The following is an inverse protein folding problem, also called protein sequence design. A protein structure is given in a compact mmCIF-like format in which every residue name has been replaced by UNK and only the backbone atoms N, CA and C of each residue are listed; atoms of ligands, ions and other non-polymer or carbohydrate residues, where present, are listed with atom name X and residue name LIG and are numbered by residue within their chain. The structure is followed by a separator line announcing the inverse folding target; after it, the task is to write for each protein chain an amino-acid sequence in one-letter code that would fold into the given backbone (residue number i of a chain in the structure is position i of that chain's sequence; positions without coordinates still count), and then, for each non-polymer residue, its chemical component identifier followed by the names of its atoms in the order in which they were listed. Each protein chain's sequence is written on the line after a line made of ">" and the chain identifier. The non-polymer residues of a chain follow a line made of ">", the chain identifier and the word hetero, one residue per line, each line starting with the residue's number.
data_IF_659974279022
#
_entry.id   IF_659974279022
#
_cell.length_a   1.000
_cell.length_b   1.000
_cell.length_c   1.000
_cell.angle_alpha   90.00
_cell.angle_beta   90.00
_cell.angle_gamma   90.00
#
_symmetry.space_group_name_H-M   'P 1'
#
loop_
_entity.id
_entity.type
_entity.pdbx_description
1 polymer ?
#
# COMPACT_ATOMS: atom_id res chain seq x y z
N UNK A 1 15.05 -4.38 -0.86
CA UNK A 1 13.80 -4.65 -0.73
C UNK A 1 13.45 -6.30 -0.22
N UNK A 2 12.44 -5.88 0.37
CA UNK A 2 11.88 -7.40 0.93
C UNK A 2 10.60 -7.29 0.15
N UNK A 3 10.43 -8.22 -1.09
CA UNK A 3 9.34 -8.51 -1.56
C UNK A 3 7.96 -9.36 -0.85
N UNK A 4 6.57 -9.02 -0.82
CA UNK A 4 5.38 -9.34 -0.10
C UNK A 4 6.20 -9.27 1.59
N UNK A 5 6.83 -9.95 2.12
CA UNK A 5 7.15 -9.43 3.68
C UNK A 5 5.92 -9.82 4.38
N UNK A 6 4.78 -10.92 4.12
CA UNK A 6 3.77 -10.91 4.51
C UNK A 6 3.72 -11.58 5.88
N UNK A 7 4.80 -12.51 6.27
CA UNK A 7 4.91 -13.18 7.83
C UNK A 7 5.74 -12.76 8.46
N UNK A 8 6.30 -11.71 8.04
CA UNK A 8 7.24 -10.63 8.60
C UNK A 8 6.71 -10.67 10.02
N UNK A 9 7.76 -10.45 11.21
CA UNK A 9 7.20 -10.33 12.09
C UNK A 9 7.71 -9.09 12.87
N UNK A 10 7.49 -8.50 13.89
CA UNK A 10 7.95 -7.05 14.33
C UNK A 10 9.46 -6.90 14.78
N UNK A 11 9.93 -8.07 15.44
CA UNK A 11 11.47 -7.93 15.83
C UNK A 11 12.19 -7.59 14.41
N UNK A 12 12.02 -8.48 13.54
CA UNK A 12 12.17 -8.40 11.84
C UNK A 12 12.41 -6.95 11.42
N UNK A 13 11.09 -6.41 11.35
CA UNK A 13 11.12 -5.09 10.78
C UNK A 13 12.11 -4.14 11.30
N UNK A 14 12.22 -4.22 13.22
CA UNK A 14 13.18 -3.79 13.26
C UNK A 14 14.22 -3.91 13.11
N UNK A 15 14.88 -5.08 12.77
CA UNK A 15 16.31 -5.54 12.06
C UNK A 15 16.25 -4.78 10.97
N UNK A 16 15.29 -5.34 9.55
CA UNK A 16 15.06 -4.40 8.22
C UNK A 16 15.24 -2.78 8.19
N UNK A 17 15.13 -2.23 9.72
CA UNK A 17 15.13 -0.53 9.46
C UNK A 17 16.50 -0.45 9.85
N UNK A 18 17.14 -1.11 10.59
CA UNK A 18 18.81 -1.02 11.05
C UNK A 18 19.66 -1.08 9.74
N UNK A 19 19.00 -2.12 9.00
CA UNK A 19 19.71 -2.70 7.87
C UNK A 19 19.34 -2.03 6.37
N UNK A 20 18.40 -0.84 6.94
CA UNK A 20 18.22 0.03 5.57
C UNK A 20 17.23 -1.06 5.10
N UNK A 21 16.73 -1.95 5.05
CA UNK A 21 15.40 -3.10 4.04
C UNK A 21 14.16 -2.11 4.13
N UNK A 22 13.82 -1.91 3.00
CA UNK A 22 12.26 -1.63 2.70
C UNK A 22 11.87 -2.79 2.56
N UNK A 23 10.33 -3.30 3.53
CA UNK A 23 9.64 -4.12 3.11
C UNK A 23 8.60 -3.57 1.68
N UNK A 24 8.19 -4.39 1.19
CA UNK A 24 7.12 -4.27 0.12
C UNK A 24 6.15 -5.19 0.44
N UNK A 25 4.84 -4.55 0.66
CA UNK A 25 3.39 -5.22 0.84
C UNK A 25 2.49 -5.54 -0.02
N UNK A 26 2.12 -6.93 -0.46
CA UNK A 26 1.16 -7.02 -0.97
C UNK A 26 -0.15 -7.21 -0.23
N UNK A 27 -0.61 -5.85 0.10
CA UNK A 27 -1.91 -5.65 1.16
C UNK A 27 -3.23 -6.56 0.79
N UNK A 28 -3.37 -6.50 -1.05
CA UNK A 28 -4.33 -7.29 -1.36
C UNK A 28 -4.28 -8.47 -1.00
N UNK A 29 -3.29 -9.54 -0.42
CA UNK A 29 -3.57 -10.90 0.00
C UNK A 29 -4.65 -10.79 1.09
N UNK A 30 -4.72 -9.77 1.54
CA UNK A 30 -5.91 -9.53 2.96
C UNK A 30 -6.98 -9.94 1.85
N UNK A 31 -7.86 -9.19 1.14
CA UNK A 31 -8.73 -9.26 0.31
C UNK A 31 -9.00 -10.45 -0.36
N UNK A 32 -8.06 -11.21 -0.34
CA UNK A 32 -8.01 -11.79 -1.62
C UNK A 32 -7.79 -13.31 -0.78
N UNK A 33 -7.26 -13.58 -0.42
CA UNK A 33 -6.58 -14.92 0.72
C UNK A 33 -6.70 -14.89 1.78
N UNK A 34 -7.23 -13.63 2.15
CA UNK A 34 -7.28 -13.70 3.68
C UNK A 34 -8.20 -14.48 4.74
N UNK A 35 -9.51 -15.19 4.09
CA UNK A 35 -10.19 -16.22 4.85
C UNK A 35 -9.59 -17.53 4.71
N UNK A 36 -8.64 -17.85 3.42
CA UNK A 36 -7.69 -19.15 3.27
C UNK A 36 -6.54 -19.20 4.26
N UNK A 37 -5.77 -17.89 4.07
CA UNK A 37 -4.96 -17.80 5.62
C UNK A 37 -5.42 -17.73 7.00
N UNK A 38 -6.29 -17.39 7.10
CA UNK A 38 -6.92 -17.87 8.40
C UNK A 38 -7.14 -19.03 8.59
N UNK A 39 -7.49 -20.34 7.53
CA UNK A 39 -7.73 -21.28 8.03
C UNK A 39 -6.04 -22.03 8.10
N UNK A 40 -5.25 -21.63 7.01
CA UNK A 40 -3.88 -22.75 6.93
C UNK A 40 -3.10 -22.24 7.61
N UNK A 41 -3.15 -20.58 8.25
CA UNK A 41 -2.34 -20.29 9.60
C UNK A 41 -2.37 -20.69 10.64
N UNK A 42 -3.74 -20.49 11.12
CA UNK A 42 -4.77 -20.30 12.17
C UNK A 42 -5.37 -18.38 12.31
N UNK A 43 -6.25 -18.48 13.18
CA UNK A 43 -6.37 -16.78 13.72
C UNK A 43 -5.80 -16.10 13.72
N UNK A 44 -5.09 -16.12 15.11
CA UNK A 44 -3.27 -15.26 15.60
C UNK A 44 -2.54 -15.42 14.11
N UNK A 45 -1.72 -16.44 13.46
CA UNK A 45 -0.92 -16.01 12.47
C UNK A 45 -1.53 -14.80 11.68
N UNK A 46 -2.61 -15.04 10.90
CA UNK A 46 -3.50 -14.35 9.89
C UNK A 46 -3.98 -13.24 10.62
N UNK A 47 -3.89 -13.00 11.31
CA UNK A 47 -3.86 -11.23 11.98
C UNK A 47 -2.68 -10.57 11.77
N UNK A 48 -1.41 -11.49 11.96
CA UNK A 48 -0.25 -10.84 11.78
C UNK A 48 0.20 -10.49 10.33
N UNK A 49 -0.23 -11.01 9.14
CA UNK A 49 0.15 -11.26 7.73
C UNK A 49 0.26 -9.30 7.34
N UNK A 50 1.18 -9.13 6.79
CA UNK A 50 1.51 -7.97 6.30
C UNK A 50 1.33 -6.64 7.27
N UNK A 51 2.11 -6.76 8.15
CA UNK A 51 2.40 -5.58 9.44
C UNK A 51 2.59 -4.27 9.31
N UNK A 52 1.68 -3.85 8.37
CA UNK A 52 1.91 -2.12 8.02
C UNK A 52 1.55 -1.28 9.11
N UNK A 53 0.82 -1.38 10.23
CA UNK A 53 0.88 -0.10 11.27
C UNK A 53 2.20 -0.73 12.01
N UNK A 54 3.02 -1.80 12.05
CA UNK A 54 4.28 -2.21 13.06
C UNK A 54 5.04 -1.32 11.74
N UNK A 55 5.44 -1.52 10.82
CA UNK A 55 6.37 -1.01 9.97
C UNK A 55 6.25 0.76 10.06
N UNK A 56 4.86 1.38 10.17
CA UNK A 56 4.73 3.18 10.48
C UNK A 56 4.83 3.11 11.72
N UNK A 57 4.78 2.14 12.71
CA UNK A 57 5.16 2.54 14.32
C UNK A 57 6.71 2.58 14.40
N UNK A 58 7.17 2.02 13.70
CA UNK A 58 8.69 2.19 13.65
C UNK A 58 9.62 2.88 13.10
N UNK A 59 8.54 3.67 11.90
CA UNK A 59 9.31 4.80 10.99
C UNK A 59 9.69 3.88 9.88
N UNK A 60 10.07 3.24 9.80
CA UNK A 60 10.57 2.13 8.86
C UNK A 60 9.37 2.32 7.24
N UNK A 61 10.52 3.03 6.34
CA UNK A 61 9.99 3.18 5.22
C UNK A 61 8.77 1.45 4.49
N UNK A 62 8.03 1.76 3.80
CA UNK A 62 7.36 0.60 3.44
C UNK A 62 6.55 1.09 2.02
N UNK A 63 6.68 -0.08 1.30
CA UNK A 63 6.26 0.11 -0.14
C UNK A 63 4.78 -0.80 -0.15
N UNK A 64 3.72 -0.60 -1.19
CA UNK A 64 2.69 -1.08 -1.68
C UNK A 64 3.11 -1.76 -3.07
N UNK A 65 2.40 -2.99 -3.70
CA UNK A 65 2.43 -3.72 -4.84
C UNK A 65 1.46 -4.77 -4.91
N UNK A 66 1.34 -4.87 -6.30
CA UNK A 66 0.15 -5.74 -6.49
C UNK A 66 0.28 -6.99 -7.24
N UNK A 67 1.85 -6.85 -7.74
CA UNK A 67 2.14 -8.41 -8.03
C UNK A 67 1.03 -8.49 -9.32
N UNK A 68 1.09 -7.75 -10.13
CA UNK A 68 0.09 -8.11 -11.34
C UNK A 68 1.26 -8.91 -12.77
N UNK A 69 0.47 -10.12 -12.51
CA UNK A 69 -0.60 -10.09 -13.02
C UNK A 69 -1.60 -11.25 -12.27
N UNK A 70 -0.83 -10.99 -10.71
CA UNK A 70 -1.60 -12.04 -9.96
C UNK A 70 -3.02 -11.56 -9.65
N UNK A 71 -3.08 -9.93 -9.25
CA UNK A 71 -4.38 -9.21 -9.18
C UNK A 71 -4.50 -8.06 -10.74
N UNK A 72 -5.22 -7.48 -10.72
CA UNK A 72 -5.71 -6.40 -11.82
C UNK A 72 -4.95 -5.22 -11.13
N UNK A 73 -4.18 -4.62 -11.78
CA UNK A 73 -3.42 -3.26 -11.09
C UNK A 73 -4.36 -1.96 -10.77
N UNK A 74 -4.69 -2.02 -9.67
CA UNK A 74 -5.24 -1.01 -8.96
C UNK A 74 -5.06 -0.45 -7.78
N UNK A 75 -4.48 0.71 -8.06
CA UNK A 75 -3.66 1.39 -7.03
C UNK A 75 -4.56 1.90 -5.60
N UNK A 76 -5.93 2.04 -6.05
CA UNK A 76 -6.73 2.64 -5.34
C UNK A 76 -7.13 1.18 -4.17
N UNK A 77 -7.51 0.17 -4.66
CA UNK A 77 -8.05 -1.11 -4.11
C UNK A 77 -6.66 -1.35 -2.98
N UNK A 78 -5.57 -1.43 -3.95
CA UNK A 78 -4.17 -1.61 -2.58
C UNK A 78 -4.29 -0.42 -1.55
N UNK A 79 -4.26 0.37 -1.60
CA UNK A 79 -4.19 1.96 -0.77
C UNK A 79 -6.08 0.75 0.36
N UNK A 80 -6.93 0.77 -0.22
CA UNK A 80 -7.96 0.40 0.69
C UNK A 80 -8.23 -1.14 1.66
N UNK A 81 -6.77 -1.97 0.72
CA UNK A 81 -6.82 -3.11 1.35
C UNK A 81 -5.56 -2.72 3.37
N UNK A 82 -5.16 -1.83 2.79
CA UNK A 82 -4.14 -1.21 3.70
C UNK A 82 -4.68 -0.53 4.56
N UNK A 83 -5.16 -0.25 4.32
CA UNK A 83 -6.48 1.23 5.46
C UNK A 83 -7.76 0.23 6.28
N UNK A 84 -8.68 -0.41 5.14
CA UNK A 84 -9.41 -1.11 5.40
C UNK A 84 -8.82 -2.75 6.51
N UNK A 85 -8.21 -3.51 6.03
CA UNK A 85 -7.50 -4.98 6.03
C UNK A 85 -8.74 -6.01 5.98
N UNK A 86 -9.73 -5.76 5.49
CA UNK A 86 -10.87 -6.62 5.34
C UNK A 86 -10.40 -8.03 4.42
N UNK A 87 -11.73 -8.95 4.89
CA UNK A 87 -11.02 -10.10 4.02
C UNK A 87 -12.42 -9.99 2.99
N UNK A 88 -12.10 -11.15 2.05
CA UNK A 88 -13.46 -11.45 1.20
C UNK A 88 -15.11 -11.90 1.72
N UNK A 89 -14.70 -12.98 2.88
CA UNK A 89 -15.59 -13.16 4.03
C UNK A 89 -15.82 -12.39 5.08
N UNK A 90 -15.68 -10.97 4.82
CA UNK A 90 -16.35 -9.51 5.44
C UNK A 90 -15.37 -9.78 7.10
N UNK A 91 -14.28 -10.28 7.25
CA UNK A 91 -13.49 -10.26 8.80
C UNK A 91 -12.00 -9.27 8.75
N UNK A 92 -12.48 -8.74 9.51
CA UNK A 92 -10.99 -8.00 9.94
C UNK A 92 -9.56 -8.49 10.46
N UNK A 93 -8.77 -8.77 9.54
CA UNK A 93 -7.50 -9.05 9.86
C UNK A 93 -6.44 -8.61 10.56
N UNK A 94 -6.51 -8.34 12.23
CA UNK A 94 -5.49 -7.11 12.96
C UNK A 94 -5.72 -5.93 12.27
N UNK A 95 -6.62 -5.53 13.10
CA UNK A 95 -7.48 -4.41 13.26
C UNK A 95 -6.04 -2.83 13.98
N UNK A 96 -5.37 -3.42 14.40
CA UNK A 96 -4.47 -2.74 14.87
C UNK A 96 -2.92 -2.79 14.08
N UNK A 97 -3.13 -3.04 12.60
CA UNK A 97 -2.01 -3.22 11.56
C UNK A 97 -2.61 -2.71 10.36
N UNK A 98 -3.82 -1.86 10.69
CA UNK A 98 -4.21 -0.65 10.01
C UNK A 98 -3.19 0.56 9.62
N UNK A 99 -2.84 1.20 8.39
CA UNK A 99 -2.51 2.47 8.37
C UNK A 99 -3.22 3.44 8.14
N UNK A 100 -2.88 4.38 7.62
CA UNK A 100 -3.72 5.92 7.43
C UNK A 100 -3.81 5.93 5.81
N UNK A 101 -4.91 6.37 5.54
CA UNK A 101 -5.04 6.55 4.03
C UNK A 101 -3.85 7.75 3.51
N UNK A 102 -3.14 8.42 4.20
CA UNK A 102 -2.26 9.09 3.91
C UNK A 102 -1.18 7.89 3.92
N UNK A 103 -0.67 7.13 4.42
CA UNK A 103 0.40 6.22 4.76
C UNK A 103 0.41 5.37 3.83
N UNK A 104 -0.86 4.72 3.39
CA UNK A 104 -0.79 4.21 2.18
C UNK A 104 -0.49 5.22 0.90
N UNK A 105 -1.09 5.71 0.47
CA UNK A 105 -0.45 6.66 -0.20
C UNK A 105 1.13 7.09 -0.48
N UNK A 106 1.44 7.55 0.44
CA UNK A 106 2.99 7.63 0.80
C UNK A 106 4.14 6.17 0.68
N UNK A 107 3.26 5.22 0.57
CA UNK A 107 3.69 4.29 0.53
C UNK A 107 3.62 3.70 -0.81
N UNK A 108 2.55 4.26 -1.89
CA UNK A 108 2.55 3.78 -3.61
C UNK A 108 3.04 5.20 -4.24
N UNK A 109 3.88 6.26 -3.77
CA UNK A 109 4.14 7.45 -4.21
C UNK A 109 5.72 8.03 -3.92
N UNK A 110 5.53 8.32 -2.25
CA UNK A 110 7.14 8.85 -2.16
C UNK A 110 8.27 7.24 -1.95
N UNK A 111 7.39 6.75 -1.31
CA UNK A 111 8.60 5.74 -0.56
C UNK A 111 8.77 4.79 -1.78
N UNK A 112 7.73 4.60 -3.00
CA UNK A 112 8.12 3.67 -3.69
C UNK A 112 8.88 4.95 -4.87
N UNK A 113 8.75 6.02 -4.89
CA UNK A 113 10.33 6.55 -5.51
C UNK A 113 11.47 6.12 -4.91
N UNK A 114 11.67 6.53 -3.77
CA UNK A 114 12.57 6.21 -2.40
C UNK A 114 13.29 4.87 -2.89
N UNK A 115 12.34 3.81 -3.08
CA UNK A 115 12.90 2.00 -3.83
C UNK A 115 13.28 2.08 -4.66
N UNK A 116 13.27 3.07 -5.26
CA UNK A 116 13.89 3.12 -6.86
C UNK A 116 14.74 3.93 -7.06
N UNK A 117 15.49 4.89 -6.32
CA UNK A 117 16.45 6.07 -5.80
C UNK A 117 16.32 7.31 -7.15
N UNK A 118 14.66 7.46 -7.00
CA UNK A 118 14.16 8.01 -7.57
C UNK A 118 13.81 9.33 -6.80
N UNK A 119 13.30 9.81 -5.89
CA UNK A 119 12.88 10.65 -4.75
C UNK A 119 13.20 11.40 -5.44
N UNK A 120 14.35 12.07 -5.99
CA UNK A 120 14.70 13.53 -5.82
C UNK A 120 13.61 14.10 -7.64
N UNK A 121 13.31 12.73 -8.32
CA UNK A 121 12.74 13.62 -9.34
C UNK A 121 10.97 13.06 -9.73
N UNK A 122 10.68 12.16 -8.70
CA UNK A 122 9.32 11.83 -8.70
C UNK A 122 8.43 11.82 -7.32
N UNK A 123 7.39 10.69 -7.16
CA UNK A 123 6.87 10.30 -5.84
C UNK A 123 6.41 11.72 -5.28
N UNK A 124 6.46 13.05 -5.66
CA UNK A 124 5.58 14.24 -4.57
C UNK A 124 5.72 15.40 -5.95
N UNK A 125 4.67 16.18 -5.34
CA UNK A 125 4.47 16.90 -6.16
C UNK A 125 4.90 18.37 -5.92
N UNK A 126 6.62 18.68 -6.51
CA UNK A 126 7.22 19.37 -6.15
C UNK A 126 8.19 20.19 -7.20
N UNK A 127 8.19 21.81 -7.30
CA UNK A 127 9.10 22.26 -8.49
C UNK A 127 10.51 21.85 -8.76
N UNK A 128 10.78 21.02 -10.30
CA UNK A 128 12.03 20.30 -10.51
C UNK A 128 11.55 19.25 -10.47
N UNK A 129 10.47 18.49 -10.30
CA UNK A 129 10.10 16.90 -10.50
C UNK A 129 9.37 17.13 -11.33
N UNK A 130 9.20 15.76 -11.81
CA UNK A 130 8.70 15.16 -12.91
C UNK A 130 7.05 15.10 -13.28
N UNK A 131 6.47 15.72 -13.77
CA UNK A 131 4.97 16.07 -14.15
C UNK A 131 3.62 14.65 -13.95
N UNK A 132 4.32 13.67 -13.30
CA UNK A 132 3.17 12.59 -13.22
C UNK A 132 2.29 12.59 -12.28
N UNK A 133 1.42 12.65 -13.04
CA UNK A 133 0.20 12.82 -12.01
C UNK A 133 -1.25 12.34 -12.16
N UNK A 134 -2.07 12.16 -11.31
CA UNK A 134 -3.54 11.59 -11.71
C UNK A 134 -4.22 12.65 -10.78
N UNK A 135 -5.90 13.03 -11.81
CA UNK A 135 -6.80 13.40 -10.88
C UNK A 135 -7.56 12.40 -10.54
N UNK A 136 -8.09 12.31 -9.47
CA UNK A 136 -9.18 11.46 -9.13
C UNK A 136 -10.25 12.41 -8.36
N UNK A 137 -11.50 11.50 -8.54
CA UNK A 137 -12.83 11.80 -8.60
C UNK A 137 -13.14 12.46 -7.28
N UNK A 138 -12.22 11.85 -6.36
CA UNK A 138 -12.72 12.62 -4.60
C UNK A 138 -11.03 12.38 -4.04
N UNK A 139 -11.28 12.96 -2.82
CA UNK A 139 -9.73 12.87 -2.06
C UNK A 139 -9.71 11.18 -1.08
N UNK A 140 -9.06 10.45 -1.84
CA UNK A 140 -9.04 9.43 -0.62
C UNK A 140 -8.50 9.30 0.78
N UNK A 141 -7.82 10.55 0.90
CA UNK A 141 -7.92 10.66 2.60
C UNK A 141 -9.01 11.72 3.44
N UNK A 142 -10.04 12.39 2.56
CA UNK A 142 -11.44 12.64 2.95
C UNK A 142 -12.70 11.63 2.96
N UNK A 143 -12.73 10.92 2.73
CA UNK A 143 -13.37 9.83 2.08
C UNK A 143 -13.78 9.24 2.98
N UNK A 144 -14.90 8.02 3.52
CA UNK A 144 -14.79 7.00 4.48
C UNK A 144 -14.03 6.21 4.06
N UNK A 145 -12.84 5.50 4.60
CA UNK A 145 -11.97 4.44 4.23
C UNK A 145 -12.74 3.35 3.44
N UNK A 146 -14.29 3.39 3.88
CA UNK A 146 -14.37 1.76 2.60
C UNK A 146 -14.80 2.69 1.73
N UNK A 147 -14.82 3.56 1.44
CA UNK A 147 -15.33 4.15 -0.10
C UNK A 147 -14.29 4.30 -0.74
N UNK A 148 -12.53 4.30 -0.62
CA UNK A 148 -11.23 4.39 -0.88
C UNK A 148 -11.74 3.99 -2.17
N UNK A 149 -11.79 2.89 -2.51
CA UNK A 149 -12.00 1.66 -3.80
C UNK A 149 -12.79 2.09 -4.41
N UNK A 150 -13.43 2.89 -4.00
CA UNK A 150 -14.73 4.02 -5.54
C UNK A 150 -14.20 4.76 -6.00
N UNK A 151 -13.46 5.58 -5.39
CA UNK A 151 -12.65 6.78 -6.05
C UNK A 151 -11.85 6.14 -7.00
N UNK A 152 -12.17 7.06 -8.41
CA UNK A 152 -11.93 6.83 -9.69
C UNK A 152 -10.94 7.91 -10.21
N UNK A 153 -9.79 7.18 -11.10
CA UNK A 153 -8.81 7.90 -11.75
C UNK A 153 -9.83 8.67 -12.90
N UNK A 154 -10.17 10.29 -13.15
CA UNK A 154 -10.40 11.05 -14.05
C UNK A 154 -9.18 11.04 -15.43
N UNK A 155 -8.15 11.23 -14.34
CA UNK A 155 -7.42 11.76 -15.60
C UNK A 155 -5.76 11.13 -15.17
N UNK A 156 -4.87 10.32 -16.40
CA UNK A 156 -3.46 10.38 -15.80
C UNK A 156 -2.28 11.11 -17.30
N UNK A 157 -1.50 11.73 -16.55
CA UNK A 157 -0.54 12.80 -16.89
C UNK A 157 0.45 12.20 -16.63
N UNK A 158 1.71 12.24 -17.55
CA UNK A 158 2.77 11.87 -17.93
C UNK A 158 3.47 12.76 -18.67
N UNK A 159 4.61 13.23 -17.81
CA UNK A 159 5.83 14.06 -17.76
C UNK A 159 5.07 15.19 -18.81
N UNK A 160 3.82 15.60 -18.25
CA UNK A 160 3.00 17.12 -18.09
C UNK A 160 2.14 17.16 -19.12
N UNK A 161 2.13 15.14 -19.70
CA UNK A 161 0.68 15.43 -20.81
C UNK A 161 -0.22 14.67 -20.80
N UNK A 162 -1.23 14.61 -20.73
CA UNK A 162 -2.79 13.52 -20.57
C UNK A 162 -2.34 12.70 -21.44
N UNK A 163 -2.03 11.31 -20.83
CA UNK A 163 -1.66 10.02 -21.25
C UNK A 163 -3.20 9.29 -21.80
N UNK A 164 -4.24 9.53 -20.39
CA UNK A 164 -5.72 8.76 -20.23
C UNK A 164 -6.20 9.73 -19.58
N UNK A 165 -8.06 10.02 -19.72
CA UNK A 165 -8.64 10.50 -19.62
C UNK A 165 -10.09 9.91 -19.87
N UNK A 166 -11.53 9.86 -18.37
CA UNK A 166 -12.19 8.89 -18.26
C UNK A 166 -13.46 9.22 -19.18
#
# INVERSE_FOLDING_TARGET
>A
VMIHAQLVRREQLAEMKDLGIIPSFFAAHLWYWGDVHAENFGPGRAASISPLGCAEALGLPFTLHQDTPVIQPDMLETVWCAVNRLTRGGAVLGPELRVSPMAALRAVTVHAAYQYFREDTLGSIRPGKQADLIILSADPTAVDPMDIRSVRVLETIHRGKTVWQA
#
